data_IF_259062583100
#
_entry.id   IF_259062583100
#
_cell.length_a   1.000
_cell.length_b   1.000
_cell.length_c   1.000
_cell.angle_alpha   90.00
_cell.angle_beta   90.00
_cell.angle_gamma   90.00
#
_symmetry.space_group_name_H-M   'P 1'
#
loop_
_entity.id
_entity.type
_entity.pdbx_description
1 polymer ?
#
# COMPACT_ATOMS: atom_id res chain seq x y z
N UNK A 1 4.43 -15.15 12.18
CA UNK A 1 5.63 -14.82 12.37
C UNK A 1 6.07 -13.02 12.00
N UNK A 2 5.50 -11.96 11.23
CA UNK A 2 5.76 -10.80 11.13
C UNK A 2 5.48 -9.90 12.63
N UNK A 3 4.15 -10.55 13.38
CA UNK A 3 3.47 -10.30 14.29
C UNK A 3 4.36 -10.54 15.81
N UNK A 4 5.27 -11.59 16.00
CA UNK A 4 6.11 -11.76 16.50
C UNK A 4 7.90 -10.87 16.50
N UNK A 5 7.97 -10.62 15.74
CA UNK A 5 9.00 -9.83 15.19
C UNK A 5 8.80 -8.42 16.11
N UNK A 6 7.43 -8.23 15.70
CA UNK A 6 7.35 -6.73 16.11
C UNK A 6 6.89 -6.78 17.61
N UNK A 7 6.62 -7.57 18.27
CA UNK A 7 6.73 -7.68 20.02
C UNK A 7 8.36 -8.45 20.30
N UNK A 8 8.87 -9.04 19.52
CA UNK A 8 10.42 -9.08 20.04
C UNK A 8 11.37 -8.19 19.83
N UNK A 9 11.15 -6.76 19.10
CA UNK A 9 11.99 -5.54 18.34
C UNK A 9 10.69 -4.31 18.78
N UNK A 10 9.83 -4.67 19.78
CA UNK A 10 9.28 -3.51 20.66
C UNK A 10 10.04 -2.09 21.36
N UNK A 11 11.20 -2.69 22.27
CA UNK A 11 11.84 -1.60 22.65
C UNK A 11 12.45 -0.44 21.82
N UNK A 12 12.47 -0.68 20.16
CA UNK A 12 13.05 0.34 19.41
C UNK A 12 11.59 1.21 18.24
N UNK A 13 11.17 2.27 18.44
CA UNK A 13 10.81 2.57 17.30
C UNK A 13 10.61 2.36 16.26
N UNK A 14 11.69 2.47 16.00
CA UNK A 14 12.48 2.28 14.14
C UNK A 14 12.01 1.44 13.37
N UNK A 15 12.58 0.11 14.68
CA UNK A 15 12.28 -1.12 13.79
C UNK A 15 11.03 -1.57 13.79
N UNK A 16 10.00 -1.09 14.71
CA UNK A 16 8.29 -1.20 15.15
C UNK A 16 7.94 -0.54 13.72
N UNK A 17 8.04 0.79 13.03
CA UNK A 17 7.81 1.18 12.17
C UNK A 17 8.53 0.42 11.38
N UNK A 18 9.44 -0.46 10.86
CA UNK A 18 9.98 -0.98 9.38
C UNK A 18 8.51 -2.32 9.38
N UNK A 19 8.45 -2.46 10.64
CA UNK A 19 7.99 -4.00 10.71
C UNK A 19 6.24 -4.10 10.19
N UNK A 20 5.75 -2.90 10.67
CA UNK A 20 4.55 -2.59 10.30
C UNK A 20 4.13 -1.98 8.90
N UNK A 21 4.95 -1.13 8.40
CA UNK A 21 5.19 -1.04 6.64
C UNK A 21 5.28 -2.23 5.91
N UNK A 22 6.44 -3.75 6.95
CA UNK A 22 6.55 -4.70 5.98
C UNK A 22 5.32 -5.39 5.46
N UNK A 23 4.14 -5.57 6.91
CA UNK A 23 2.86 -6.01 7.30
C UNK A 23 2.09 -5.38 5.97
N UNK A 24 1.91 -4.26 6.23
CA UNK A 24 0.77 -3.01 4.99
C UNK A 24 1.14 -4.02 3.60
N UNK A 25 2.14 -3.48 3.04
CA UNK A 25 2.73 -4.46 1.78
C UNK A 25 2.33 -5.83 1.18
N UNK A 26 2.74 -6.67 2.54
CA UNK A 26 2.25 -7.84 2.55
C UNK A 26 0.91 -7.71 2.31
N UNK A 27 -0.20 -7.28 3.26
CA UNK A 27 -1.43 -7.87 3.11
C UNK A 27 -2.05 -7.12 1.94
N UNK A 28 -1.48 -5.80 1.40
CA UNK A 28 -1.88 -5.13 0.36
C UNK A 28 -2.15 -6.38 -1.28
N UNK A 29 -1.04 -7.09 -0.96
CA UNK A 29 -0.76 -8.51 -2.06
C UNK A 29 -1.72 -9.64 -1.70
N UNK A 30 -2.55 -9.75 -0.83
CA UNK A 30 -3.77 -10.54 -0.40
C UNK A 30 -5.04 -10.10 -1.17
N UNK A 31 -5.37 -8.72 -1.72
CA UNK A 31 -6.37 -8.71 -2.93
C UNK A 31 -6.57 -7.66 -3.05
N UNK A 32 -6.42 -6.20 -2.14
CA UNK A 32 -7.43 -4.96 -2.43
C UNK A 32 -6.51 -4.46 -2.78
N UNK A 33 -5.42 -3.86 -3.44
CA UNK A 33 -4.57 -3.24 -3.91
C UNK A 33 -3.05 -3.96 -4.40
N UNK A 34 -3.17 -3.96 -5.78
CA UNK A 34 -1.81 -4.47 -6.48
C UNK A 34 -1.12 -3.77 -6.75
N UNK A 35 0.44 -3.66 -6.55
CA UNK A 35 1.53 -3.47 -7.03
C UNK A 35 2.17 -3.52 -8.59
N UNK A 36 1.57 -2.34 -9.66
CA UNK A 36 1.79 -2.98 -10.98
C UNK A 36 1.96 -2.01 -11.77
N UNK A 37 3.27 -1.64 -12.24
CA UNK A 37 3.51 -0.52 -13.28
C UNK A 37 3.17 -0.34 -14.53
N UNK A 38 2.82 -1.86 -14.75
CA UNK A 38 2.24 -1.95 -16.35
C UNK A 38 0.31 -2.03 -16.63
N UNK A 39 -0.35 -1.47 -17.50
CA UNK A 39 -1.36 -0.98 -17.44
C UNK A 39 -1.87 -1.70 -18.61
N UNK A 40 -2.77 -2.58 -19.34
CA UNK A 40 -3.48 -3.01 -20.05
C UNK A 40 -2.78 -4.32 -20.79
N UNK A 41 -3.09 -5.26 -19.88
CA UNK A 41 -2.49 -6.84 -19.84
C UNK A 41 -1.45 -6.64 -20.08
N UNK A 42 -0.44 -5.56 -19.17
CA UNK A 42 1.27 -5.98 -19.19
C UNK A 42 2.02 -5.19 -20.56
N UNK A 43 0.84 -4.95 -21.24
CA UNK A 43 1.62 -4.71 -22.70
C UNK A 43 2.28 -2.88 -22.58
N UNK A 44 2.02 -1.88 -21.96
CA UNK A 44 2.50 -0.75 -21.81
C UNK A 44 2.56 -0.03 -20.65
N UNK A 45 3.66 0.22 -20.00
CA UNK A 45 4.86 0.40 -19.19
C UNK A 45 3.99 1.97 -18.66
N UNK A 46 3.63 2.30 -17.92
CA UNK A 46 3.45 3.39 -17.19
C UNK A 46 4.74 3.70 -16.62
N UNK A 47 5.23 5.11 -16.96
CA UNK A 47 6.35 5.81 -16.72
C UNK A 47 6.36 6.11 -15.37
N UNK A 48 5.36 7.19 -14.66
CA UNK A 48 5.83 7.38 -13.43
C UNK A 48 5.48 6.35 -12.35
N UNK A 49 4.65 5.49 -12.75
CA UNK A 49 4.72 3.89 -11.81
C UNK A 49 6.06 3.32 -11.65
N UNK A 50 6.98 3.06 -12.89
CA UNK A 50 7.88 2.05 -13.10
C UNK A 50 8.93 3.14 -12.18
N UNK A 51 9.28 4.79 -12.21
CA UNK A 51 10.08 5.64 -11.90
C UNK A 51 9.24 5.46 -10.03
N UNK A 52 8.06 5.56 -9.63
CA UNK A 52 8.05 5.49 -8.40
C UNK A 52 8.09 4.22 -7.13
N UNK A 53 8.65 2.35 -8.59
CA UNK A 53 8.83 1.53 -7.80
C UNK A 53 10.54 1.69 -7.40
N UNK A 54 10.79 2.51 -8.63
CA UNK A 54 12.79 2.42 -8.39
C UNK A 54 13.08 3.24 -7.29
N UNK A 55 12.36 4.19 -7.01
CA UNK A 55 12.36 5.61 -5.87
C UNK A 55 12.53 5.06 -5.07
N UNK A 56 11.31 3.78 -4.39
CA UNK A 56 11.16 3.08 -3.35
C UNK A 56 12.12 2.36 -3.24
N UNK A 57 12.29 1.34 -4.17
CA UNK A 57 13.50 0.48 -4.36
C UNK A 57 15.03 1.35 -3.40
N UNK A 58 15.06 2.21 -4.33
CA UNK A 58 16.45 2.65 -4.52
C UNK A 58 16.66 3.40 -2.69
N UNK A 59 15.62 3.44 -2.08
CA UNK A 59 15.07 3.83 -1.10
C UNK A 59 15.65 3.47 0.47
N UNK A 60 15.08 2.16 0.24
CA UNK A 60 15.50 1.37 0.78
C UNK A 60 16.76 0.50 0.80
N UNK A 61 17.73 0.89 0.29
CA UNK A 61 18.90 0.62 0.24
C UNK A 61 19.95 1.46 1.89
N UNK A 62 19.15 2.78 1.70
CA UNK A 62 19.59 3.35 3.21
C UNK A 62 18.11 4.06 3.64
N UNK A 63 17.38 2.80 4.36
CA UNK A 63 16.44 2.88 5.71
C UNK A 63 17.24 3.61 6.70
N UNK A 64 17.93 3.67 7.35
CA UNK A 64 18.26 4.34 8.11
C UNK A 64 18.64 6.44 8.29
N UNK A 65 18.60 6.77 7.09
CA UNK A 65 19.10 8.12 6.83
C UNK A 65 17.57 8.26 6.50
N UNK A 66 17.16 7.74 5.12
CA UNK A 66 16.24 8.18 4.27
C UNK A 66 14.58 8.10 4.67
N UNK A 67 14.36 6.87 4.92
CA UNK A 67 13.07 6.61 5.18
C UNK A 67 12.90 6.92 6.70
N UNK A 68 13.79 7.04 7.93
CA UNK A 68 13.72 7.57 9.33
C UNK A 68 14.19 9.13 9.90
N UNK A 69 15.36 9.44 8.61
CA UNK A 69 15.49 10.52 9.25
C UNK A 69 14.72 12.03 8.40
N UNK A 70 14.99 12.15 7.34
CA UNK A 70 14.90 13.23 6.34
C UNK A 70 13.39 13.65 5.36
N UNK A 71 13.56 12.10 4.65
CA UNK A 71 12.54 11.89 4.03
C UNK A 71 11.32 10.60 3.91
N UNK A 72 10.31 10.71 5.22
CA UNK A 72 9.29 10.07 5.04
C UNK A 72 8.23 9.86 4.43
N UNK A 73 8.35 11.33 3.15
CA UNK A 73 7.21 11.32 1.96
C UNK A 73 7.39 10.62 0.76
N UNK A 74 8.85 9.81 0.90
CA UNK A 74 9.42 8.95 -0.64
C UNK A 74 8.77 7.76 -0.46
N UNK A 75 7.98 7.59 0.70
CA UNK A 75 6.97 6.23 0.76
C UNK A 75 5.43 6.62 -0.04
N UNK A 76 4.94 7.76 0.33
CA UNK A 76 3.65 8.20 -0.85
C UNK A 76 4.22 7.75 -2.45
N UNK A 77 5.30 8.33 -2.90
CA UNK A 77 5.52 7.67 -4.11
C UNK A 77 5.21 6.69 -4.74
N UNK A 78 5.30 5.31 -4.18
CA UNK A 78 4.57 4.07 -4.27
C UNK A 78 3.19 4.51 -4.74
N UNK A 79 2.59 4.80 -4.34
CA UNK A 79 0.86 5.44 -4.58
C UNK A 79 0.40 5.23 -5.97
N UNK A 80 1.77 5.76 -6.92
CA UNK A 80 1.55 5.80 -8.11
C UNK A 80 1.42 4.65 -9.04
N UNK A 81 1.91 3.33 -8.82
CA UNK A 81 2.28 2.13 -8.85
C UNK A 81 0.85 1.49 -7.97
N UNK A 82 -0.03 1.90 -7.15
CA UNK A 82 -1.19 0.96 -6.03
C UNK A 82 -2.41 0.98 -7.46
N UNK A 83 -2.95 0.02 -7.86
CA UNK A 83 -3.94 -0.18 -8.48
C UNK A 83 -5.14 -0.88 -7.68
N UNK A 84 -6.00 -0.11 -6.91
CA UNK A 84 -7.03 -0.50 -6.32
C UNK A 84 -7.80 -1.35 -6.75
N UNK A 85 -8.31 -2.24 -5.94
CA UNK A 85 -9.92 -3.19 -6.34
C UNK A 85 -10.85 -3.03 -5.38
N UNK A 86 -12.04 -2.61 -6.46
CA UNK A 86 -13.43 -2.30 -5.38
C UNK A 86 -14.01 -3.31 -5.73
N UNK A 87 -14.94 -3.86 -4.54
CA UNK A 87 -15.84 -4.94 -4.64
C UNK A 87 -17.30 -4.21 -4.57
N UNK A 88 -18.18 -3.90 -4.69
CA UNK A 88 -19.49 -3.29 -4.79
C UNK A 88 -20.72 -4.69 -4.68
N UNK A 89 -21.46 -4.99 -3.43
CA UNK A 89 -22.40 -5.89 -3.40
C UNK A 89 -23.72 -4.89 -3.84
N UNK A 90 -24.35 -5.19 -4.96
CA UNK A 90 -25.46 -4.90 -5.36
C UNK A 90 -26.58 -5.44 -5.06
N UNK A 91 -27.93 -5.22 -4.88
CA UNK A 91 -29.44 -6.12 -4.60
C UNK A 91 -29.97 -5.80 -5.88
N UNK A 92 -31.01 -6.81 -6.69
CA UNK A 92 -31.67 -6.76 -7.27
C UNK A 92 -32.62 -5.04 -8.04
N UNK A 93 -32.71 -4.56 -6.68
CA UNK A 93 -32.94 -3.03 -6.50
C UNK A 93 -31.79 -2.00 -6.92
N UNK A 94 -30.75 -2.60 -7.18
CA UNK A 94 -29.67 -1.52 -7.05
C UNK A 94 -29.03 -0.67 -5.95
N UNK A 95 -29.70 -1.33 -4.58
CA UNK A 95 -29.20 -0.56 -3.55
C UNK A 95 -28.03 -1.24 -3.18
N UNK A 96 -27.27 -0.81 -2.33
CA UNK A 96 -25.85 -1.09 -1.73
C UNK A 96 -26.33 -2.38 -0.38
N UNK A 97 -25.89 -3.28 -0.95
CA UNK A 97 -25.88 -4.48 0.23
C UNK A 97 -24.78 -4.87 0.97
N UNK A 98 -25.19 -4.71 2.48
CA UNK A 98 -23.56 -4.47 3.52
C UNK A 98 -23.34 -6.27 3.59
N UNK A 99 -23.11 -7.04 3.05
CA UNK A 99 -22.54 -8.42 3.05
C UNK A 99 -20.70 -8.26 3.40
N UNK A 100 -20.68 -8.96 4.81
CA UNK A 100 -19.48 -9.25 5.25
C UNK A 100 -18.80 -9.99 4.52
N UNK A 101 -17.67 -9.21 3.46
CA UNK A 101 -17.06 -9.66 2.51
C UNK A 101 -14.99 -9.83 3.36
N UNK A 102 -14.54 -10.62 3.27
CA UNK A 102 -13.19 -10.76 4.06
C UNK A 102 -12.41 -10.02 3.17
N UNK A 103 -12.26 -8.55 3.36
CA UNK A 103 -11.15 -7.92 2.83
C UNK A 103 -10.20 -7.73 3.58
N UNK A 104 -8.72 -7.62 3.47
CA UNK A 104 -7.54 -8.02 4.16
C UNK A 104 -7.69 -5.91 4.98
N UNK A 105 -7.87 -6.24 6.57
CA UNK A 105 -8.09 -5.24 7.27
C UNK A 105 -6.82 -4.86 7.34
N UNK A 106 -5.77 -3.67 6.78
CA UNK A 106 -5.01 -2.87 7.50
C UNK A 106 -4.92 -1.50 7.31
N UNK A 107 -4.43 -0.66 8.61
CA UNK A 107 -4.58 0.37 9.16
C UNK A 107 -3.99 1.29 7.94
N UNK A 108 -3.36 1.14 6.82
CA UNK A 108 -2.42 1.82 5.90
C UNK A 108 -3.94 2.26 4.79
N UNK A 109 -4.90 0.97 4.49
CA UNK A 109 -5.76 1.62 3.79
C UNK A 109 -6.63 2.27 3.78
N UNK A 110 -7.15 2.98 4.68
CA UNK A 110 -7.79 4.39 5.20
C UNK A 110 -7.18 5.79 4.58
N UNK A 111 -5.98 5.28 4.87
CA UNK A 111 -5.40 6.51 4.61
C UNK A 111 -4.85 6.89 2.87
N UNK A 112 -4.84 5.50 2.38
CA UNK A 112 -4.52 5.63 0.47
C UNK A 112 -5.89 5.59 0.41
N UNK A 113 -6.72 5.52 0.59
CA UNK A 113 -8.72 5.75 0.34
C UNK A 113 -8.75 7.18 0.14
N UNK A 114 -8.35 7.77 1.05
CA UNK A 114 -8.60 9.64 1.46
C UNK A 114 -7.88 10.15 0.09
N UNK A 115 -6.20 9.69 -0.35
CA UNK A 115 -5.63 10.41 -1.26
C UNK A 115 -6.12 10.19 -2.70
N UNK A 116 -6.99 8.41 -2.60
CA UNK A 116 -7.51 8.24 -4.09
C UNK A 116 -8.44 9.50 -4.57
N UNK A 117 -9.10 9.34 -3.38
CA UNK A 117 -10.76 10.34 -3.82
C UNK A 117 -10.40 11.71 -3.63
N UNK A 118 -8.87 12.26 -3.66
CA UNK A 118 -8.16 13.15 -3.89
C UNK A 118 -7.93 13.52 -5.13
N UNK A 119 -7.37 12.89 -5.95
CA UNK A 119 -6.61 12.65 -6.92
C UNK A 119 -7.48 12.73 -8.02
N UNK A 120 -8.69 11.77 -7.82
CA UNK A 120 -9.58 11.75 -8.69
C UNK A 120 -11.05 12.54 -8.80
N UNK A 121 -10.81 13.77 -8.16
CA UNK A 121 -11.65 14.71 -8.06
C UNK A 121 -10.85 16.05 -8.55
#
# INVERSE_FOLDING_TARGET
>A
MLRALALYHGKSPVHLFMVRLAQGLCHAGKGTVTLCPAHADKRLVNQPALAGLLVVLTAFLDCKNIILGKSHYLLYVLATAMQPRWLVTLDDNLQPLNVSVRVGQVSLHLFFLNFFLRVCK
#
